data_IF_398946907364
#
_entry.id   IF_398946907364
#
_cell.length_a   1.000
_cell.length_b   1.000
_cell.length_c   1.000
_cell.angle_alpha   90.00
_cell.angle_beta   90.00
_cell.angle_gamma   90.00
#
_symmetry.space_group_name_H-M   'P 1'
#
loop_
_entity.id
_entity.type
_entity.pdbx_description
1 polymer ?
#
# COMPACT_ATOMS: atom_id res chain seq x y z
N UNK A 1 13.57 -26.55 -8.70
CA UNK A 1 13.17 -25.75 -7.50
C UNK A 1 12.15 -24.39 -7.96
N UNK A 2 11.40 -24.47 -7.84
CA UNK A 2 10.64 -22.88 -8.81
C UNK A 2 10.80 -21.68 -7.64
N UNK A 3 11.91 -20.95 -7.76
CA UNK A 3 11.68 -20.06 -6.98
C UNK A 3 10.65 -18.74 -7.18
N UNK A 4 10.01 -18.30 -5.95
CA UNK A 4 8.50 -18.03 -6.21
C UNK A 4 9.61 -16.37 -6.40
N UNK A 5 8.98 -15.78 -7.44
CA UNK A 5 9.38 -14.58 -7.60
C UNK A 5 9.35 -13.60 -6.32
N UNK A 6 10.85 -13.00 -6.17
CA UNK A 6 10.84 -11.85 -5.38
C UNK A 6 9.70 -11.03 -5.17
N UNK A 7 9.28 -10.47 -4.06
CA UNK A 7 8.01 -9.77 -3.97
C UNK A 7 8.59 -8.28 -4.65
N UNK A 8 8.10 -7.56 -5.52
CA UNK A 8 8.14 -6.27 -6.18
C UNK A 8 7.84 -5.64 -4.92
N UNK A 9 8.43 -4.23 -5.17
CA UNK A 9 8.20 -3.31 -4.58
C UNK A 9 6.70 -2.93 -4.31
N UNK A 10 5.92 -3.35 -5.41
CA UNK A 10 4.32 -2.79 -5.43
C UNK A 10 3.59 -4.47 -4.55
N UNK A 11 4.12 -5.23 -4.70
CA UNK A 11 3.79 -5.91 -3.42
C UNK A 11 3.82 -5.78 -2.41
N UNK A 12 5.19 -4.88 -2.23
CA UNK A 12 5.64 -4.78 -0.21
C UNK A 12 4.43 -3.30 -0.05
N UNK A 13 4.26 -3.14 -1.63
CA UNK A 13 3.35 -1.83 -0.89
C UNK A 13 1.71 -2.04 -0.76
N UNK A 14 0.92 -2.51 -1.51
CA UNK A 14 -0.59 -3.55 -1.03
C UNK A 14 0.04 -4.36 -0.09
N UNK A 15 1.03 -4.90 0.33
CA UNK A 15 0.71 -5.69 1.83
C UNK A 15 1.10 -4.98 3.09
N UNK A 16 1.25 -3.77 2.91
CA UNK A 16 1.90 -2.19 3.87
C UNK A 16 0.76 -1.83 3.75
N UNK A 17 0.05 -1.23 3.13
CA UNK A 17 -1.65 -0.74 2.95
C UNK A 17 -2.52 -2.28 3.98
N UNK A 18 -2.24 -3.10 3.31
CA UNK A 18 -3.32 -4.10 4.08
C UNK A 18 -2.80 -3.82 5.61
N UNK A 19 -2.00 -4.27 6.09
CA UNK A 19 -1.41 -4.03 7.67
C UNK A 19 -1.75 -2.82 8.05
N UNK A 20 -1.63 -1.85 7.70
CA UNK A 20 -2.18 -0.26 7.87
C UNK A 20 -3.41 -0.28 8.72
N UNK A 21 -4.10 -1.08 7.36
CA UNK A 21 -5.96 -0.90 7.25
C UNK A 21 -6.40 -1.83 8.48
N UNK A 22 -5.65 -2.88 8.61
CA UNK A 22 -5.81 -3.39 9.42
C UNK A 22 -5.46 -3.19 11.32
N UNK A 23 -4.13 -2.37 11.16
CA UNK A 23 -3.96 -1.14 12.21
C UNK A 23 -4.72 -0.45 12.73
N UNK A 24 -5.17 0.47 11.93
CA UNK A 24 -6.42 1.53 12.07
C UNK A 24 -7.58 1.22 11.87
N UNK A 25 -8.33 -0.36 11.50
CA UNK A 25 -9.42 -0.93 12.11
C UNK A 25 -9.19 -1.25 13.56
N UNK A 26 -8.10 -1.62 14.23
CA UNK A 26 -7.81 -2.23 15.40
C UNK A 26 -8.16 -0.91 16.13
N UNK A 27 -6.88 0.17 16.37
CA UNK A 27 -6.91 1.08 16.59
C UNK A 27 -8.28 1.94 17.07
N UNK A 28 -9.30 1.79 15.96
CA UNK A 28 -10.68 2.39 16.05
C UNK A 28 -11.43 1.50 16.87
N UNK A 29 -11.49 0.17 16.84
CA UNK A 29 -12.17 -0.62 17.78
C UNK A 29 -11.68 -0.98 19.20
N UNK A 30 -10.09 -0.39 19.38
CA UNK A 30 -10.02 -0.10 20.66
C UNK A 30 -10.39 1.14 21.16
N UNK A 31 -10.87 2.09 20.37
CA UNK A 31 -11.59 3.85 20.78
C UNK A 31 -10.70 4.66 20.83
N UNK A 32 -9.03 4.29 20.90
CA UNK A 32 -8.16 5.11 20.33
C UNK A 32 -8.56 6.89 19.51
N UNK A 33 -9.30 6.59 18.42
CA UNK A 33 -9.69 7.34 17.04
C UNK A 33 -11.01 7.28 16.87
N UNK A 34 -12.13 8.28 16.97
CA UNK A 34 -12.90 8.40 16.77
C UNK A 34 -13.59 8.13 15.30
N UNK A 35 -14.57 7.22 14.51
CA UNK A 35 -15.28 7.04 13.39
C UNK A 35 -14.60 7.79 12.04
N UNK A 36 -14.77 9.01 12.70
CA UNK A 36 -14.22 10.78 11.70
C UNK A 36 -12.96 10.43 11.40
N UNK A 37 -12.01 10.29 12.41
CA UNK A 37 -10.78 10.25 12.10
C UNK A 37 -10.31 8.94 11.20
N UNK A 38 -11.07 7.75 11.99
CA UNK A 38 -10.46 6.93 11.24
C UNK A 38 -10.83 6.78 9.24
N UNK A 39 -11.88 7.04 9.21
CA UNK A 39 -12.04 7.62 7.62
C UNK A 39 -11.15 8.32 6.91
N UNK A 40 -10.74 9.49 7.83
CA UNK A 40 -10.05 10.21 7.44
C UNK A 40 -8.54 9.89 7.08
N UNK A 41 -7.74 9.11 7.71
CA UNK A 41 -6.47 8.07 7.98
C UNK A 41 -6.72 7.52 6.82
N UNK A 42 -7.70 6.61 6.65
CA UNK A 42 -8.22 5.21 5.85
C UNK A 42 -8.01 6.32 4.59
N UNK A 43 -8.66 6.88 3.96
CA UNK A 43 -8.62 7.85 3.01
C UNK A 43 -7.81 8.56 2.42
N UNK A 44 -6.94 9.12 3.50
CA UNK A 44 -5.65 9.63 3.46
C UNK A 44 -4.83 9.29 2.68
N UNK A 45 -4.50 8.07 3.90
CA UNK A 45 -3.64 6.98 3.57
C UNK A 45 -3.69 5.86 1.89
N UNK A 46 -5.00 5.73 1.80
CA UNK A 46 -5.30 4.55 0.80
C UNK A 46 -4.72 5.63 -0.63
N UNK A 47 -4.87 6.97 -0.62
CA UNK A 47 -4.54 7.57 -1.99
C UNK A 47 -2.75 7.50 -1.68
N UNK A 48 -2.34 7.97 -0.41
CA UNK A 48 -0.96 8.06 -0.68
C UNK A 48 -0.59 6.28 -1.28
N UNK A 49 -1.16 5.66 -0.84
CA UNK A 49 -0.57 4.14 -1.16
C UNK A 49 -0.94 3.87 -2.74
N UNK A 50 -2.07 4.18 -3.15
CA UNK A 50 -2.34 4.21 -4.60
C UNK A 50 -1.38 4.86 -5.59
N UNK A 51 -1.43 6.06 -5.28
CA UNK A 51 -0.07 7.19 -5.62
C UNK A 51 1.24 6.50 -5.79
N UNK A 52 1.82 5.84 -4.84
CA UNK A 52 3.17 5.08 -4.71
C UNK A 52 2.79 3.83 -5.44
N UNK A 53 1.82 2.83 -5.28
CA UNK A 53 1.80 1.98 -6.12
C UNK A 53 1.65 2.43 -7.86
N UNK A 54 1.02 3.12 -8.00
CA UNK A 54 0.78 3.87 -9.38
C UNK A 54 2.29 4.38 -9.78
N UNK A 55 2.90 5.27 -8.77
CA UNK A 55 4.39 5.76 -9.56
C UNK A 55 5.49 4.35 -9.55
N UNK A 56 5.54 3.70 -8.71
CA UNK A 56 6.40 2.42 -8.89
C UNK A 56 6.02 1.31 -9.85
N UNK A 57 4.66 1.34 -10.14
CA UNK A 57 4.16 0.42 -11.02
C UNK A 57 4.91 1.33 -12.83
N UNK A 58 5.04 2.63 -12.80
CA UNK A 58 4.83 3.61 -13.85
C UNK A 58 6.99 3.46 -13.95
N UNK A 59 7.51 3.85 -13.13
CA UNK A 59 8.69 3.40 -12.97
C UNK A 59 9.38 1.92 -13.29
N UNK A 60 8.71 0.88 -13.35
CA UNK A 60 8.72 -0.48 -13.51
C UNK A 60 8.35 -0.71 -14.94
N UNK A 61 7.41 0.29 -15.65
CA UNK A 61 7.03 -0.21 -16.86
C UNK A 61 8.40 1.15 -17.81
N UNK A 62 9.03 2.37 -17.03
CA UNK A 62 9.98 2.63 -17.76
C UNK A 62 11.10 2.26 -17.57
N UNK A 63 12.00 1.73 -16.42
CA UNK A 63 12.98 0.41 -16.78
C UNK A 63 12.75 -0.77 -17.59
N UNK A 64 11.61 -1.21 -17.81
CA UNK A 64 11.62 -2.40 -18.31
C UNK A 64 11.23 -2.02 -20.28
N UNK A 65 11.63 -0.69 -20.37
CA UNK A 65 11.10 -0.18 -21.92
C UNK A 65 12.49 0.69 -21.86
N UNK A 66 13.26 1.06 -21.37
CA UNK A 66 14.91 1.04 -21.38
C UNK A 66 15.51 0.27 -21.67
N UNK A 67 15.52 -1.42 -21.54
CA UNK A 67 16.00 -2.41 -21.27
C UNK A 67 16.03 -2.99 -22.51
N UNK A 68 14.81 -2.51 -23.35
CA UNK A 68 14.68 -3.30 -24.60
C UNK A 68 15.79 -2.65 -26.14
#
# INVERSE_FOLDING_TARGET
MTEAPKPTKVDKLKEAQKAWKAGVRAVAKFKFISPEEKSELLTRFDEQFKAAIAEEKAKLKAKAKKKR
#
